data_IF_711107359847
#
_entry.id   IF_711107359847
#
_cell.length_a   1.000
_cell.length_b   1.000
_cell.length_c   1.000
_cell.angle_alpha   90.00
_cell.angle_beta   90.00
_cell.angle_gamma   90.00
#
_symmetry.space_group_name_H-M   'P 1'
#
loop_
_entity.id
_entity.type
_entity.pdbx_description
1 polymer ?
#
# COMPACT_ATOMS: atom_id res chain seq x y z
N UNK A 1 -22.04 -16.45 0.69
CA UNK A 1 -21.87 -15.15 -0.55
C UNK A 1 -21.35 -15.35 -1.63
N UNK A 2 -21.36 -15.70 -3.04
CA UNK A 2 -20.72 -15.98 -4.25
C UNK A 2 -19.15 -15.21 -4.64
N UNK A 3 -18.90 -15.81 -4.84
CA UNK A 3 -17.13 -15.47 -4.94
C UNK A 3 -17.55 -14.52 -6.38
N UNK A 4 -16.71 -13.46 -6.46
CA UNK A 4 -17.05 -12.79 -7.70
C UNK A 4 -15.42 -12.29 -7.51
N UNK A 5 -15.07 -12.97 -8.74
CA UNK A 5 -13.64 -12.41 -9.09
C UNK A 5 -13.12 -11.22 -9.72
N UNK A 6 -12.31 -10.33 -9.68
CA UNK A 6 -12.07 -9.48 -10.42
C UNK A 6 -11.19 -9.50 -11.37
N UNK A 7 -11.51 -8.79 -12.30
CA UNK A 7 -10.86 -8.51 -13.87
C UNK A 7 -9.67 -8.32 -13.86
N UNK A 8 -8.69 -8.54 -14.53
CA UNK A 8 -7.22 -8.09 -14.89
C UNK A 8 -7.23 -6.64 -14.76
N UNK A 9 -8.35 -6.33 -15.64
CA UNK A 9 -8.33 -4.65 -15.62
C UNK A 9 -8.65 -3.98 -14.23
N UNK A 10 -9.55 -4.90 -13.39
CA UNK A 10 -9.79 -4.37 -11.92
C UNK A 10 -8.92 -4.11 -11.05
N UNK A 11 -7.71 -5.56 -11.00
CA UNK A 11 -6.47 -5.62 -10.90
C UNK A 11 -5.22 -4.56 -10.99
N UNK A 12 -5.58 -4.06 -12.43
CA UNK A 12 -4.27 -3.27 -12.77
C UNK A 12 -4.40 -1.92 -12.24
N UNK A 13 -5.72 -1.73 -12.17
CA UNK A 13 -6.31 -0.29 -11.41
C UNK A 13 -5.94 0.06 -10.19
N UNK A 14 -6.66 -1.25 -9.38
CA UNK A 14 -6.22 -1.31 -7.80
C UNK A 14 -4.37 -1.03 -7.78
N UNK A 15 -3.93 -1.93 -8.31
CA UNK A 15 -2.66 -1.68 -8.14
C UNK A 15 -1.86 -0.14 -8.82
N UNK A 16 -2.34 0.23 -9.60
CA UNK A 16 -1.76 1.77 -9.67
C UNK A 16 -2.29 3.31 -8.92
N UNK A 17 -3.18 2.83 -8.15
CA UNK A 17 -3.34 3.95 -7.07
C UNK A 17 -2.06 4.17 -6.54
N UNK A 18 -1.82 5.55 -6.30
CA UNK A 18 -1.05 6.07 -5.49
C UNK A 18 -0.66 6.45 -4.39
N UNK A 19 -0.03 4.99 -3.42
CA UNK A 19 0.06 4.58 -2.26
C UNK A 19 0.38 6.22 -1.35
N UNK A 20 1.28 6.70 -1.99
CA UNK A 20 1.65 8.18 -1.26
C UNK A 20 0.19 8.84 -0.84
N UNK A 21 -0.42 8.91 -2.04
CA UNK A 21 -1.77 10.05 -1.62
C UNK A 21 -2.71 9.03 -0.88
N UNK A 22 -2.89 7.53 -1.54
CA UNK A 22 -3.82 6.91 -0.24
C UNK A 22 -3.21 7.15 1.16
N UNK A 23 -2.28 6.50 1.44
CA UNK A 23 -1.33 6.64 2.95
C UNK A 23 -1.98 7.66 3.40
N UNK A 24 -1.52 9.16 2.47
CA UNK A 24 -1.54 10.37 3.84
C UNK A 24 -3.00 10.61 3.81
N UNK A 25 -4.36 10.13 2.87
CA UNK A 25 -5.80 10.66 3.13
C UNK A 25 -6.05 9.91 4.43
N UNK A 26 -5.21 8.38 4.82
CA UNK A 26 -5.63 7.61 5.43
C UNK A 26 -4.98 8.21 7.21
N UNK A 27 -4.16 8.87 6.93
CA UNK A 27 -4.10 9.90 8.02
C UNK A 27 -2.69 9.17 8.52
N UNK A 28 -1.47 8.08 7.70
CA UNK A 28 -0.31 8.29 7.80
C UNK A 28 0.65 9.01 7.34
N UNK A 29 1.43 8.91 8.35
CA UNK A 29 2.89 9.83 7.99
C UNK A 29 3.83 9.57 7.30
N UNK A 30 4.19 10.50 6.39
CA UNK A 30 5.05 10.56 5.49
C UNK A 30 6.03 11.69 4.99
N UNK A 31 7.46 11.29 5.04
CA UNK A 31 8.16 12.12 5.30
C UNK A 31 9.23 12.31 3.04
N UNK A 32 8.96 13.07 2.37
CA UNK A 32 9.36 12.89 1.24
C UNK A 32 10.70 13.49 1.02
N UNK A 33 11.44 11.85 0.66
CA UNK A 33 12.77 12.31 0.11
C UNK A 33 12.97 12.12 -1.44
N UNK A 34 13.60 13.05 -2.10
CA UNK A 34 13.66 13.47 -3.85
C UNK A 34 12.18 12.52 -4.17
N UNK A 35 12.12 11.87 -5.02
CA UNK A 35 10.70 11.27 -5.72
C UNK A 35 10.22 10.31 -4.54
N UNK A 36 10.76 10.08 -3.72
CA UNK A 36 10.18 8.90 -2.77
C UNK A 36 9.62 9.18 -1.89
N UNK A 37 8.69 8.61 -0.86
CA UNK A 37 7.92 8.90 -0.02
C UNK A 37 8.69 7.92 1.24
N UNK A 38 8.57 8.00 2.45
CA UNK A 38 9.16 7.20 3.33
C UNK A 38 7.56 7.56 4.34
N UNK A 39 7.45 5.92 4.34
CA UNK A 39 6.32 5.65 5.54
C UNK A 39 6.86 6.25 6.86
N UNK A 40 6.50 6.65 7.95
CA UNK A 40 7.04 6.53 9.33
C UNK A 40 5.98 5.72 10.23
N UNK A 41 5.45 5.16 10.96
CA UNK A 41 4.96 4.22 11.94
C UNK A 41 5.63 3.63 13.16
N UNK A 42 4.41 3.74 14.32
CA UNK A 42 4.78 3.30 14.99
C UNK A 42 3.94 1.79 15.30
N UNK A 43 4.90 0.90 16.21
CA UNK A 43 4.26 -0.47 16.72
C UNK A 43 4.74 -0.63 17.96
N UNK A 44 4.39 -1.83 18.91
CA UNK A 44 5.06 -2.13 19.99
C UNK A 44 6.37 -2.38 19.85
N UNK A 45 7.22 -2.56 18.63
CA UNK A 45 8.74 -2.33 18.93
C UNK A 45 9.01 -1.15 18.45
N UNK A 46 8.39 0.13 18.31
CA UNK A 46 8.79 1.24 18.73
C UNK A 46 8.60 1.88 17.15
N UNK A 47 9.83 2.82 16.32
CA UNK A 47 9.58 3.79 15.08
C UNK A 47 10.32 2.83 14.08
N UNK A 48 9.56 2.57 12.95
CA UNK A 48 9.63 1.89 12.00
C UNK A 48 9.64 3.10 10.63
N UNK A 49 10.91 3.19 9.90
CA UNK A 49 11.13 4.12 9.09
C UNK A 49 11.31 3.71 7.74
N UNK A 50 11.36 2.19 7.53
CA UNK A 50 12.31 0.92 6.23
C UNK A 50 11.79 1.57 5.61
N UNK A 51 10.09 1.59 5.29
CA UNK A 51 9.72 1.39 4.10
C UNK A 51 9.71 2.69 3.28
N UNK A 52 10.26 2.53 1.99
CA UNK A 52 9.42 3.31 0.78
C UNK A 52 8.81 3.81 -0.10
N UNK A 53 7.85 4.79 -0.89
CA UNK A 53 7.05 4.66 -1.77
C UNK A 53 7.31 5.51 -3.05
N UNK A 54 7.13 4.82 -4.14
CA UNK A 54 7.70 5.55 -5.10
C UNK A 54 6.25 5.09 -6.13
N UNK A 55 5.05 6.04 -6.38
CA UNK A 55 4.16 6.17 -7.08
C UNK A 55 3.32 4.71 -6.45
N UNK A 56 2.69 3.93 -7.26
CA UNK A 56 1.89 2.78 -6.97
C UNK A 56 2.89 1.58 -5.95
N UNK A 57 3.98 1.86 -6.20
CA UNK A 57 5.05 0.56 -5.75
C UNK A 57 5.70 1.07 -3.93
N UNK A 58 6.27 0.44 -3.55
CA UNK A 58 6.68 0.24 -1.95
C UNK A 58 8.26 -0.36 -1.67
N UNK A 59 8.73 -0.71 -1.29
CA UNK A 59 9.51 -1.49 -0.70
C UNK A 59 9.95 -1.33 0.88
N UNK A 60 10.25 -2.45 1.18
CA UNK A 60 10.77 -2.19 2.83
C UNK A 60 12.34 -2.66 2.98
N UNK A 61 12.79 -1.84 3.50
CA UNK A 61 14.69 -1.86 2.90
C UNK A 61 15.14 -2.88 4.43
N UNK A 62 14.03 -2.96 5.24
CA UNK A 62 14.65 -3.87 6.37
C UNK A 62 14.26 -5.38 6.01
N UNK A 63 13.28 -5.67 5.47
CA UNK A 63 12.57 -6.94 5.56
C UNK A 63 13.05 -7.19 3.56
N UNK A 64 13.90 -6.67 3.02
CA UNK A 64 13.97 -6.45 1.47
C UNK A 64 12.94 -6.96 0.65
N UNK A 65 11.81 -6.76 1.31
CA UNK A 65 10.27 -7.18 -0.12
C UNK A 65 9.67 -5.84 -0.47
N UNK A 66 8.92 -6.08 -1.41
CA UNK A 66 8.32 -4.84 -1.44
C UNK A 66 7.24 -5.40 -3.36
N UNK A 67 6.62 -4.31 -3.19
CA UNK A 67 5.64 -4.51 -4.39
C UNK A 67 4.32 -3.55 -5.04
N UNK A 68 3.82 -3.66 -5.33
CA UNK A 68 2.57 -2.83 -5.76
C UNK A 68 1.46 -2.77 -4.58
N UNK A 69 0.16 -1.67 -5.11
CA UNK A 69 -0.42 -1.58 -3.81
C UNK A 69 -1.51 -2.60 -3.62
N UNK A 70 -1.41 -3.65 -3.89
CA UNK A 70 -2.33 -4.48 -3.33
C UNK A 70 -1.57 -5.66 -2.65
N UNK A 71 -0.52 -5.80 -2.67
CA UNK A 71 0.68 -6.45 -1.68
C UNK A 71 0.59 -5.60 -0.63
N UNK A 72 0.69 -4.22 -0.77
CA UNK A 72 1.16 -3.53 0.32
C UNK A 72 -0.45 -3.69 1.56
N UNK A 73 -1.16 -3.58 0.73
CA UNK A 73 -2.75 -3.56 1.87
C UNK A 73 -2.55 -5.16 2.46
N UNK A 74 -1.67 -6.13 1.80
CA UNK A 74 -1.67 -6.87 2.20
C UNK A 74 -0.99 -7.40 3.56
N UNK A 75 0.41 -6.76 3.05
CA UNK A 75 1.78 -6.93 4.35
C UNK A 75 1.02 -6.01 5.71
N UNK A 76 0.32 -4.64 5.10
CA UNK A 76 0.63 -3.92 5.82
C UNK A 76 -0.78 -3.67 7.16
N UNK A 77 -1.55 -4.00 5.87
CA UNK A 77 -2.68 -3.74 6.67
C UNK A 77 -3.89 -5.43 7.12
N UNK A 78 -2.68 -6.16 6.44
CA UNK A 78 -3.60 -7.79 6.59
C UNK A 78 -4.87 -8.12 6.19
N UNK A 79 -4.85 -7.55 5.05
CA UNK A 79 -6.30 -7.09 4.19
C UNK A 79 -6.03 -8.56 3.64
N UNK A 80 -7.00 -9.23 3.07
CA UNK A 80 -7.27 -10.47 2.48
C UNK A 80 -7.01 -9.77 0.67
N UNK A 81 -6.97 -10.46 -0.17
CA UNK A 81 -6.42 -9.90 -1.54
C UNK A 81 -8.14 -9.21 -1.87
N UNK A 82 -9.12 -9.81 -1.65
CA UNK A 82 -10.63 -9.54 -2.00
C UNK A 82 -10.85 -8.30 -1.50
N UNK A 83 -10.16 -8.06 -0.39
CA UNK A 83 -10.47 -6.75 0.59
C UNK A 83 -9.52 -5.53 0.07
N UNK A 84 -8.58 -6.29 0.10
CA UNK A 84 -6.91 -5.09 -0.44
C UNK A 84 -7.90 -4.26 -2.08
N UNK A 85 -7.97 -5.38 -2.96
CA UNK A 85 -8.69 -5.02 -4.18
C UNK A 85 -10.01 -3.66 -4.25
N UNK A 86 -10.91 -4.06 -3.42
CA UNK A 86 -11.98 -3.16 -3.07
C UNK A 86 -11.87 -1.81 -2.24
N UNK A 87 -11.33 -2.14 -1.28
CA UNK A 87 -10.68 -0.71 -0.58
C UNK A 87 -9.69 0.22 -1.53
N UNK A 88 -8.77 -0.25 -2.88
CA UNK A 88 -8.49 0.39 -3.49
C UNK A 88 -8.87 0.78 -4.81
N UNK A 89 -10.43 0.12 -4.94
CA UNK A 89 -11.18 0.56 -6.03
C UNK A 89 -11.82 1.66 -5.57
N UNK A 90 -12.27 1.59 -4.16
CA UNK A 90 -12.83 2.45 -3.68
C UNK A 90 -12.38 3.56 -3.86
N UNK A 91 -11.72 3.87 -3.92
CA UNK A 91 -10.57 4.84 -3.73
C UNK A 91 -10.73 5.97 -4.88
N UNK A 92 -11.19 5.63 -6.30
CA UNK A 92 -11.22 5.55 -7.57
C UNK A 92 -12.32 6.77 -7.82
#
# INVERSE_FOLDING_TARGET
>A
MPYIPFTDEQKQLANSVDLAEYLRVRGEKLERIGREHKLIYYDSSGKHDSITIRGSKWFDHKNQTGGGAIKFMQEFYDMDFQTAVQELLGRG
#
